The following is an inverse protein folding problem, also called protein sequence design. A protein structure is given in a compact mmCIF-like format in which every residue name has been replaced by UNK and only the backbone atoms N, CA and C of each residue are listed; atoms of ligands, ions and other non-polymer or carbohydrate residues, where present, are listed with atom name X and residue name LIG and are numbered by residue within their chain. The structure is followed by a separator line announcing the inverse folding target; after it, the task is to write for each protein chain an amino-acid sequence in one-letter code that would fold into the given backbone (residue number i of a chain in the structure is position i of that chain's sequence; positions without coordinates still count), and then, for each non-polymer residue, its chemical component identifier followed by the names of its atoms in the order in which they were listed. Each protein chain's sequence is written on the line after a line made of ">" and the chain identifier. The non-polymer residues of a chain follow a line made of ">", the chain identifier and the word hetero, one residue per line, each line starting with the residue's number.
data_IF_055931454707
#
_entry.id   IF_055931454707
#
_cell.length_a   1.000
_cell.length_b   1.000
_cell.length_c   1.000
_cell.angle_alpha   90.00
_cell.angle_beta   90.00
_cell.angle_gamma   90.00
#
_symmetry.space_group_name_H-M   'P 1'
#
loop_
_entity.id
_entity.type
_entity.pdbx_description
1 polymer ?
#
# COMPACT_ATOMS: atom_id res chain seq x y z
N UNK A 1 -8.96 13.38 3.71
CA UNK A 1 -8.08 12.01 3.89
C UNK A 1 -7.68 12.07 1.72
N UNK A 2 -6.21 11.35 1.35
CA UNK A 2 -6.13 11.28 0.45
C UNK A 2 -5.77 9.48 -0.04
N UNK A 3 -5.97 9.41 -0.87
CA UNK A 3 -6.30 7.72 -1.38
C UNK A 3 -4.92 7.32 -1.83
N UNK A 4 -4.37 6.30 -1.75
CA UNK A 4 -3.09 5.93 -2.54
C UNK A 4 -3.25 4.17 -2.47
N UNK A 5 -2.74 4.11 -3.90
CA UNK A 5 -2.81 2.58 -4.19
C UNK A 5 -0.62 2.35 -3.96
N UNK A 6 -1.27 1.00 -3.27
CA UNK A 6 0.83 0.69 -3.18
C UNK A 6 0.59 -0.67 -4.12
N UNK A 7 1.51 -1.12 -4.98
CA UNK A 7 1.92 -2.26 -5.39
C UNK A 7 3.37 -2.81 -4.64
N UNK A 8 3.14 -4.43 -4.10
CA UNK A 8 4.19 -4.87 -3.55
C UNK A 8 5.06 -5.87 -4.20
N UNK A 9 5.89 -5.62 -4.29
CA UNK A 9 6.68 -7.05 -4.98
C UNK A 9 7.18 -7.41 -3.54
N UNK A 10 6.92 -9.03 -3.29
CA UNK A 10 7.41 -9.83 -2.61
C UNK A 10 8.52 -10.47 -2.77
N UNK A 11 9.31 -11.18 -2.10
CA UNK A 11 10.47 -12.38 -1.82
C UNK A 11 9.66 -13.80 -2.34
N UNK A 12 10.00 -14.55 -3.62
CA UNK A 12 9.21 -15.81 -4.08
C UNK A 12 9.74 -16.66 -2.71
N UNK A 13 10.55 -16.46 -1.60
CA UNK A 13 10.41 -17.73 -0.86
C UNK A 13 9.61 -17.32 0.18
N UNK A 14 9.12 -16.47 0.25
CA UNK A 14 8.30 -15.74 1.42
C UNK A 14 6.72 -15.33 1.15
N UNK A 15 6.71 -15.77 0.14
CA UNK A 15 5.46 -14.84 -0.78
C UNK A 15 3.86 -15.16 -0.01
N UNK A 16 3.65 -16.94 0.57
CA UNK A 16 2.58 -16.99 1.10
C UNK A 16 2.55 -16.24 2.19
N UNK A 17 3.81 -16.49 3.15
CA UNK A 17 3.49 -16.11 4.69
C UNK A 17 3.70 -14.68 4.78
N UNK A 18 4.19 -13.84 3.37
CA UNK A 18 4.01 -12.13 3.96
C UNK A 18 2.56 -11.83 3.30
N UNK A 19 1.80 -12.71 2.38
CA UNK A 19 0.45 -12.20 2.18
C UNK A 19 -0.35 -12.12 3.28
N UNK A 20 0.08 -13.45 3.91
CA UNK A 20 -0.90 -14.11 5.17
C UNK A 20 -0.97 -12.72 6.30
N UNK A 21 0.66 -12.58 6.45
CA UNK A 21 0.55 -11.37 7.21
C UNK A 21 -0.24 -9.59 7.12
N UNK A 22 0.21 -9.60 5.85
CA UNK A 22 -0.11 -8.23 4.91
C UNK A 22 -1.66 -8.52 5.13
N UNK A 23 -2.74 -9.46 4.80
CA UNK A 23 -3.92 -9.66 5.39
C UNK A 23 -4.25 -9.32 7.14
N UNK A 24 -3.26 -9.62 7.53
CA UNK A 24 -3.91 -9.66 9.19
C UNK A 24 -3.65 -8.00 9.76
N UNK A 25 -2.91 -7.03 8.61
CA UNK A 25 -2.86 -5.97 9.20
C UNK A 25 -4.28 -5.26 9.38
N UNK A 26 -4.54 -4.77 10.58
CA UNK A 26 -5.63 -3.75 10.94
C UNK A 26 -6.38 -2.93 10.29
N UNK A 27 -7.30 -2.62 10.37
CA UNK A 27 -7.57 -1.66 9.39
C UNK A 27 -7.37 0.04 9.71
N UNK A 28 -6.76 0.18 10.99
CA UNK A 28 -6.00 1.32 11.26
C UNK A 28 -4.44 0.63 11.42
N UNK A 29 -3.54 0.46 10.74
CA UNK A 29 -2.36 -0.30 10.82
C UNK A 29 -0.70 1.02 11.18
N UNK A 30 -1.64 2.30 11.37
CA UNK A 30 -0.50 3.24 11.58
C UNK A 30 -2.01 4.39 12.07
N UNK A 31 -1.04 5.36 12.91
CA UNK A 31 -1.91 7.05 13.18
C UNK A 31 -2.44 7.72 11.64
N UNK A 32 -3.42 8.18 11.69
CA UNK A 32 -4.15 8.53 10.43
C UNK A 32 -3.84 8.04 9.04
N UNK A 33 -3.53 6.43 9.14
CA UNK A 33 -4.09 5.35 8.20
C UNK A 33 -5.08 4.40 8.03
N UNK A 34 -6.04 4.66 7.25
CA UNK A 34 -7.00 3.57 7.33
C UNK A 34 -7.02 2.85 5.72
N UNK A 35 -6.67 1.50 5.63
CA UNK A 35 -6.41 0.36 5.39
C UNK A 35 -8.00 0.15 4.68
N UNK A 36 -8.30 0.45 3.20
CA UNK A 36 -9.39 -0.25 2.61
C UNK A 36 -9.56 -1.55 2.12
N UNK A 37 -8.20 -1.55 1.33
CA UNK A 37 -8.31 -3.02 0.83
C UNK A 37 -7.28 -3.53 0.52
N UNK A 38 -6.70 -4.72 0.75
CA UNK A 38 -5.58 -5.13 -0.17
C UNK A 38 -6.21 -6.76 -0.96
N UNK A 39 -5.65 -6.76 -2.03
CA UNK A 39 -5.81 -7.72 -3.00
C UNK A 39 -4.32 -8.64 -3.58
N UNK A 40 -4.41 -9.69 -3.98
CA UNK A 40 -3.79 -10.15 -4.57
C UNK A 40 -3.49 -9.76 -6.30
N UNK A 41 -1.68 -9.84 -6.92
CA UNK A 41 -1.85 -9.05 -8.25
C UNK A 41 -1.20 -10.52 -8.67
N UNK A 42 -1.63 -10.76 -9.68
CA UNK A 42 -1.01 -11.41 -10.51
C UNK A 42 -0.11 -10.82 -11.72
N UNK A 43 1.12 -10.49 -12.18
CA UNK A 43 2.03 -10.06 -13.10
C UNK A 43 3.57 -9.81 -12.37
N UNK A 44 3.92 -8.26 -12.66
CA UNK A 44 5.31 -7.94 -12.06
C UNK A 44 5.19 -7.76 -10.86
N UNK A 45 3.99 -7.69 -10.08
CA UNK A 45 3.70 -7.03 -8.85
C UNK A 45 2.46 -8.35 -8.50
N UNK A 46 2.52 -8.61 -6.44
CA UNK A 46 1.92 -9.83 -6.17
C UNK A 46 1.30 -9.63 -5.02
N UNK A 47 0.94 -7.82 -4.98
CA UNK A 47 0.04 -7.47 -3.81
C UNK A 47 -0.05 -6.32 -3.86
N UNK A 48 -1.31 -6.02 -4.32
CA UNK A 48 -2.21 -4.24 -4.15
C UNK A 48 -2.50 -3.66 -3.35
N UNK A 49 -2.59 -2.49 -2.33
CA UNK A 49 -3.36 -1.87 -1.41
C UNK A 49 -3.67 -0.48 -1.68
N UNK A 50 -5.21 -0.28 -1.05
CA UNK A 50 -5.22 0.94 -0.72
C UNK A 50 -5.19 1.19 0.48
N UNK A 51 -5.15 2.64 0.58
CA UNK A 51 -5.46 3.28 1.84
C UNK A 51 -5.43 4.25 1.68
N UNK A 52 -6.55 5.13 2.46
CA UNK A 52 -6.41 6.62 2.91
C UNK A 52 -5.19 7.30 4.11
N UNK A 53 -4.68 8.08 3.68
CA UNK A 53 -4.38 9.09 4.94
C UNK A 53 -4.50 10.09 5.25
N UNK A 54 -4.33 10.64 6.42
CA UNK A 54 -4.96 12.37 6.51
C UNK A 54 -4.13 13.37 6.11
N UNK A 55 -2.82 12.89 5.86
CA UNK A 55 -1.67 13.90 5.45
C UNK A 55 -0.34 13.25 4.76
N UNK A 56 -0.05 13.66 4.17
CA UNK A 56 1.39 12.89 3.48
C UNK A 56 2.62 12.19 3.87
N UNK A 57 2.88 12.54 5.12
CA UNK A 57 3.61 12.14 6.00
C UNK A 57 3.00 11.58 6.57
N UNK A 58 2.08 11.07 7.04
CA UNK A 58 1.65 9.34 7.75
C UNK A 58 1.46 9.06 6.67
N UNK A 59 0.66 9.04 5.56
CA UNK A 59 1.42 8.39 4.33
C UNK A 59 3.13 7.54 4.23
N UNK A 60 3.60 8.64 4.10
CA UNK A 60 5.29 8.43 3.94
C UNK A 60 5.58 7.60 4.66
N UNK A 61 5.71 7.47 6.61
CA UNK A 61 5.44 7.06 7.63
C UNK A 61 5.23 5.74 7.27
N UNK A 62 3.92 5.44 7.59
CA UNK A 62 3.49 3.92 6.80
C UNK A 62 3.72 2.88 6.04
N UNK A 63 4.39 3.71 4.71
CA UNK A 63 5.10 3.24 3.76
C UNK A 63 6.49 2.71 3.94
N UNK A 64 7.20 3.79 4.56
CA UNK A 64 8.81 3.45 4.81
C UNK A 64 8.79 2.49 5.97
N UNK A 65 8.18 2.47 6.98
CA UNK A 65 7.91 2.66 8.62
C UNK A 65 7.09 1.13 8.71
N UNK A 66 6.49 0.73 8.22
CA UNK A 66 5.56 -0.46 8.01
C UNK A 66 5.52 -1.84 6.98
N UNK A 67 5.36 -1.08 5.56
CA UNK A 67 5.21 -1.65 4.23
C UNK A 67 6.72 -1.60 3.52
N UNK A 68 7.65 -0.98 4.28
CA UNK A 68 8.71 -1.08 3.42
C UNK A 68 10.00 -2.22 4.19
N UNK A 69 9.50 -2.18 5.81
CA UNK A 69 10.31 -2.90 6.63
C UNK A 69 9.43 -3.90 6.73
N UNK A 70 8.58 -4.51 6.03
CA UNK A 70 7.99 -6.00 6.33
C UNK A 70 8.62 -6.94 5.78
N UNK A 71 8.52 -8.23 6.49
CA UNK A 71 9.61 -9.21 6.02
C UNK A 71 8.89 -9.78 4.86
N UNK A 72 9.73 -9.76 4.07
CA UNK A 72 9.40 -10.58 2.43
C UNK A 72 9.03 -9.58 1.70
N UNK A 73 8.19 -8.64 2.04
CA UNK A 73 8.23 -7.14 1.07
C UNK A 73 9.60 -7.01 0.29
N UNK A 74 10.17 -6.85 -0.87
CA UNK A 74 10.97 -6.74 -1.69
C UNK A 74 11.19 -4.88 -2.31
N UNK A 75 9.87 -4.94 -3.03
CA UNK A 75 9.74 -3.51 -3.12
C UNK A 75 8.52 -3.09 -2.82
N UNK A 76 7.98 -1.94 -3.43
CA UNK A 76 6.79 -1.09 -2.84
C UNK A 76 6.90 0.29 -3.83
N UNK A 77 6.17 0.24 -4.45
CA UNK A 77 5.46 0.99 -5.48
C UNK A 77 4.16 1.94 -5.34
N UNK A 78 4.49 3.12 -4.79
CA UNK A 78 2.86 3.92 -4.22
C UNK A 78 2.58 4.97 -5.47
N UNK A 79 1.29 4.90 -5.62
CA UNK A 79 0.35 5.97 -6.51
C UNK A 79 -0.39 6.78 -5.75
N UNK A 80 -0.24 7.94 -5.56
CA UNK A 80 -1.02 8.79 -4.80
C UNK A 80 -2.23 9.01 -5.70
N UNK A 81 -3.26 8.46 -5.67
CA UNK A 81 -4.77 8.69 -6.38
C UNK A 81 -5.15 9.68 -6.35
N UNK A 82 -4.88 10.92 -6.55
CA UNK A 82 -5.26 12.61 -6.33
C UNK A 82 -5.22 12.49 -7.79
N UNK A 83 -6.01 13.65 -8.80
CA UNK A 83 -5.34 14.36 -9.91
C UNK A 83 -4.37 15.34 -9.46
N UNK A 84 -3.04 14.83 -10.40
CA UNK A 84 -2.31 16.26 -10.49
C UNK A 84 -2.63 16.94 -11.13
N UNK A 85 -3.56 16.90 -12.32
CA UNK A 85 -4.16 17.93 -12.96
C UNK A 85 -5.95 17.08 -13.42
N UNK A 86 -6.61 17.43 -13.35
CA UNK A 86 -8.20 16.94 -13.23
C UNK A 86 -8.12 17.93 -14.92
N UNK A 87 -8.59 16.63 -15.81
CA UNK A 87 -9.31 16.86 -17.22
C UNK A 87 -10.48 17.95 -17.05
N UNK A 88 -10.00 19.10 -17.62
CA UNK A 88 -11.34 20.44 -18.21
C UNK A 88 -12.62 19.52 -18.58
N UNK A 89 -13.39 19.53 -17.86
CA UNK A 89 -14.80 19.30 -18.41
C UNK A 89 -15.15 19.98 -19.35
N UNK A 90 -15.05 19.88 -20.61
CA UNK A 90 -16.11 20.32 -21.82
C UNK A 90 -17.16 20.14 -21.81
#
# INVERSE_FOLDING_TARGET
>A
MTQYLVLLKLSPTKVTDTINDLRSLPQKPSPGVNLQYIMNVFGTWDVAMWFNAENSNQALEFIREKLGQAPGVVDVYTVPAFPNRKPSQE
#
